data_IF_708901147863
#
_entry.id   IF_708901147863
#
_cell.length_a   1.000
_cell.length_b   1.000
_cell.length_c   1.000
_cell.angle_alpha   90.00
_cell.angle_beta   90.00
_cell.angle_gamma   90.00
#
_symmetry.space_group_name_H-M   'P 1'
#
loop_
_entity.id
_entity.type
_entity.pdbx_description
1 polymer ?
#
# COMPACT_ATOMS: atom_id res chain seq x y z
N UNK A 1 -12.39 5.52 -7.22
CA UNK A 1 -10.56 4.78 -7.41
C UNK A 1 -9.54 5.30 -7.35
N UNK A 2 -9.20 6.67 -7.55
CA UNK A 2 -8.61 7.19 -7.87
C UNK A 2 -7.41 7.56 -6.60
N UNK A 3 -8.25 7.48 -5.42
CA UNK A 3 -7.57 7.78 -4.47
C UNK A 3 -6.90 6.27 -3.62
N UNK A 4 -7.41 5.30 -3.95
CA UNK A 4 -6.69 3.69 -4.39
C UNK A 4 -6.08 3.43 -4.73
N UNK A 5 -5.61 3.95 -6.15
CA UNK A 5 -4.74 4.42 -7.47
C UNK A 5 -3.68 4.81 -6.81
N UNK A 6 -3.90 6.34 -6.33
CA UNK A 6 -2.60 7.07 -5.59
C UNK A 6 -1.82 6.25 -4.67
N UNK A 7 -2.84 5.65 -3.76
CA UNK A 7 -2.25 5.28 -2.31
C UNK A 7 -1.66 3.15 -2.69
N UNK A 8 -1.76 2.98 -3.93
CA UNK A 8 -1.40 1.55 -4.20
C UNK A 8 -2.24 0.51 -3.04
N UNK A 9 -3.70 0.75 -3.72
CA UNK A 9 -4.55 0.06 -2.78
C UNK A 9 -4.93 0.31 -1.45
N UNK A 10 -4.05 1.15 -0.90
CA UNK A 10 -3.98 1.27 0.39
C UNK A 10 -5.31 1.85 1.12
N UNK A 11 -5.56 3.02 0.72
CA UNK A 11 -6.98 3.29 1.45
C UNK A 11 -7.87 3.70 0.29
N UNK A 12 -9.14 3.32 -0.05
CA UNK A 12 -10.21 3.74 -0.68
C UNK A 12 -11.45 3.90 0.50
N UNK A 13 -11.67 5.39 -0.01
CA UNK A 13 -12.93 5.71 1.04
C UNK A 13 -13.86 5.03 0.64
N UNK A 14 -15.01 5.25 1.95
CA UNK A 14 -16.04 4.66 1.81
C UNK A 14 -17.53 5.73 1.49
N UNK A 15 -18.22 5.18 1.10
CA UNK A 15 -19.19 5.86 0.67
C UNK A 15 -19.90 6.42 1.76
N UNK A 16 -19.75 6.12 3.10
CA UNK A 16 -20.17 7.20 4.46
C UNK A 16 -19.03 8.03 4.34
N UNK A 17 -17.94 8.38 4.17
CA UNK A 17 -17.05 9.51 4.06
C UNK A 17 -17.37 10.13 2.76
N UNK A 18 -17.30 9.59 1.59
CA UNK A 18 -17.31 10.08 0.47
C UNK A 18 -18.37 11.50 0.71
N UNK A 19 -20.02 10.72 0.47
CA UNK A 19 -21.01 11.11 0.53
C UNK A 19 -21.39 12.84 0.93
N UNK A 20 -20.90 12.75 2.42
CA UNK A 20 -21.06 13.98 3.47
C UNK A 20 -20.25 14.94 3.20
N UNK A 21 -18.68 14.39 2.31
CA UNK A 21 -17.97 15.33 2.12
C UNK A 21 -18.17 16.22 0.75
N UNK A 22 -19.03 15.28 -0.24
CA UNK A 22 -19.51 16.10 -1.39
C UNK A 22 -21.05 16.43 -1.27
N UNK A 23 -21.51 16.58 -0.41
CA UNK A 23 -22.70 17.33 0.60
C UNK A 23 -22.25 18.54 1.08
N UNK A 24 -21.03 18.49 1.75
CA UNK A 24 -20.55 19.93 2.22
C UNK A 24 -19.63 20.69 1.54
N UNK A 25 -19.47 20.13 0.29
CA UNK A 25 -18.78 20.96 -0.85
C UNK A 25 -19.76 21.72 -1.35
N UNK A 26 -20.55 21.22 -2.17
CA UNK A 26 -22.11 21.56 -2.16
C UNK A 26 -22.63 22.67 -1.57
N UNK A 27 -23.19 22.67 -0.41
CA UNK A 27 -23.60 23.62 0.26
C UNK A 27 -22.75 24.61 0.55
N UNK A 28 -21.11 24.43 1.06
CA UNK A 28 -20.50 25.66 0.85
C UNK A 28 -19.83 26.23 -0.91
N UNK A 29 -21.03 25.94 -1.40
CA UNK A 29 -20.69 26.67 -3.08
C UNK A 29 -19.37 25.92 -3.69
N UNK A 30 -18.67 25.10 -3.42
CA UNK A 30 -17.67 24.83 -4.39
C UNK A 30 -17.80 23.62 -4.94
N UNK A 31 -19.16 22.64 -4.92
CA UNK A 31 -19.27 21.77 -6.03
C UNK A 31 -20.82 22.48 -6.51
N UNK A 32 -20.93 21.71 -7.60
CA UNK A 32 -22.58 21.45 -7.73
C UNK A 32 -22.75 19.97 -8.51
N UNK A 33 -23.60 19.64 -7.82
CA UNK A 33 -24.00 18.37 -8.64
C UNK A 33 -25.56 18.19 -9.57
N UNK A 34 -25.25 17.56 -10.74
CA UNK A 34 -26.12 17.20 -11.74
C UNK A 34 -26.48 15.91 -11.48
N UNK A 35 -27.67 15.45 -12.24
CA UNK A 35 -28.40 14.19 -12.09
C UNK A 35 -27.97 13.90 -13.68
N UNK A 36 -27.31 12.47 -14.13
CA UNK A 36 -27.18 12.19 -15.20
C UNK A 36 -27.80 10.89 -15.42
N UNK A 37 -28.59 10.75 -15.48
CA UNK A 37 -30.10 9.62 -15.73
C UNK A 37 -30.08 9.29 -14.81
N UNK A 38 -29.61 7.78 -13.83
CA UNK A 38 -29.88 7.50 -12.68
C UNK A 38 -28.65 7.80 -11.48
N UNK A 39 -27.21 8.33 -11.86
CA UNK A 39 -26.27 8.64 -11.05
C UNK A 39 -25.90 10.38 -10.76
N UNK A 40 -26.11 10.49 -9.66
CA UNK A 40 -25.57 12.14 -9.22
C UNK A 40 -23.86 12.77 -9.36
N UNK A 41 -23.86 13.45 -10.43
CA UNK A 41 -22.31 13.33 -10.55
C UNK A 41 -22.29 15.19 -10.13
N UNK A 42 -21.05 15.01 -9.31
CA UNK A 42 -20.58 16.49 -8.96
C UNK A 42 -19.25 17.09 -10.21
N UNK A 43 -19.55 18.68 -9.65
CA UNK A 43 -18.68 19.33 -10.50
C UNK A 43 -18.01 20.45 -9.67
N UNK A 44 -16.64 20.86 -9.52
CA UNK A 44 -16.03 22.14 -9.27
C UNK A 44 -16.72 22.89 -9.63
N UNK A 45 -17.45 23.99 -8.63
CA UNK A 45 -17.32 25.25 -9.57
C UNK A 45 -16.26 26.48 -9.79
N UNK A 46 -16.84 27.51 -10.13
CA UNK A 46 -15.21 28.30 -10.41
C UNK A 46 -14.75 29.03 -9.03
N UNK A 47 -16.00 29.58 -7.81
CA UNK A 47 -15.50 28.91 -6.36
C UNK A 47 -14.61 28.16 -5.77
N UNK A 48 -15.01 27.20 -5.97
CA UNK A 48 -14.30 25.71 -5.55
C UNK A 48 -12.57 25.92 -6.20
N UNK A 49 -12.84 26.37 -7.87
CA UNK A 49 -11.40 26.11 -8.08
C UNK A 49 -10.62 27.53 -7.29
N UNK A 50 -11.03 28.31 -7.14
CA UNK A 50 -10.50 29.54 -6.50
C UNK A 50 -9.80 29.03 -5.21
N UNK A 51 -10.49 28.04 -4.43
CA UNK A 51 -10.59 28.03 -2.95
C UNK A 51 -9.66 26.85 -3.45
N UNK A 52 -9.81 25.92 -4.42
CA UNK A 52 -8.66 25.06 -4.33
C UNK A 52 -7.27 25.50 -4.74
N UNK A 53 -7.22 27.02 -5.43
CA UNK A 53 -5.51 27.13 -5.66
C UNK A 53 -5.11 27.50 -4.72
N UNK A 54 -6.13 28.51 -4.00
CA UNK A 54 -5.48 29.28 -2.73
C UNK A 54 -5.00 27.77 -2.07
N UNK A 55 -5.13 26.79 -1.34
CA UNK A 55 -4.65 25.84 -0.89
C UNK A 55 -4.07 25.11 -1.37
N UNK A 56 -3.56 25.19 -2.71
CA UNK A 56 -2.99 23.66 -3.17
C UNK A 56 -1.54 23.41 -2.50
N UNK A 57 -0.62 24.59 -1.84
CA UNK A 57 0.45 24.44 -1.38
C UNK A 57 0.01 23.19 -0.72
N UNK A 58 -0.30 23.09 0.39
CA UNK A 58 -1.43 22.41 1.39
C UNK A 58 -2.16 21.29 1.32
N UNK A 59 -2.45 21.36 -0.06
CA UNK A 59 -3.35 20.17 -0.31
C UNK A 59 -2.30 19.46 -1.14
N UNK A 60 -1.23 19.99 -2.03
CA UNK A 60 -0.45 18.56 -2.59
C UNK A 60 0.85 18.15 -1.73
N UNK A 61 0.97 18.83 -0.17
CA UNK A 61 1.86 18.12 0.60
C UNK A 61 0.63 17.12 1.41
N UNK A 62 -0.43 17.33 1.44
CA UNK A 62 -1.21 16.14 2.00
C UNK A 62 -0.95 14.79 1.21
N UNK A 63 -1.32 15.16 -0.01
CA UNK A 63 -1.19 13.92 -1.22
C UNK A 63 -0.22 13.30 -1.24
N UNK A 64 1.32 14.24 -1.47
CA UNK A 64 2.34 13.78 -1.16
C UNK A 64 2.67 12.57 -0.43
N UNK A 65 2.14 13.22 0.95
CA UNK A 65 2.48 12.28 1.96
C UNK A 65 1.47 10.86 2.50
N UNK A 66 0.11 11.04 1.82
CA UNK A 66 -0.32 10.00 1.33
C UNK A 66 0.58 9.17 0.27
N UNK A 67 0.34 9.60 -0.58
CA UNK A 67 1.41 8.69 -1.65
C UNK A 67 2.38 7.40 -0.76
N UNK A 68 3.19 8.69 -0.45
CA UNK A 68 5.01 7.91 0.14
C UNK A 68 4.25 7.01 1.04
N UNK A 69 2.87 7.37 1.95
CA UNK A 69 2.53 6.32 2.94
C UNK A 69 1.77 4.97 1.55
N UNK A 70 1.37 5.10 0.88
CA UNK A 70 0.96 4.09 -0.55
C UNK A 70 2.02 3.64 -0.57
N UNK A 71 3.35 3.91 -0.82
CA UNK A 71 4.15 3.42 -1.94
C UNK A 71 5.15 2.20 -1.01
N UNK A 72 5.25 3.12 0.65
CA UNK A 72 6.01 2.69 1.76
C UNK A 72 5.14 1.35 2.03
N UNK A 73 3.52 0.96 2.56
CA UNK A 73 3.11 0.08 2.74
C UNK A 73 2.35 -1.19 1.61
N UNK A 74 2.70 -0.94 0.31
CA UNK A 74 2.67 -1.14 -1.07
C UNK A 74 3.70 -2.28 -1.02
N UNK A 75 5.09 -1.16 -0.74
CA UNK A 75 6.65 -2.40 -0.64
C UNK A 75 6.33 -2.97 0.74
N UNK A 76 6.01 -2.73 1.75
CA UNK A 76 5.65 -3.77 3.20
C UNK A 76 4.90 -4.84 2.97
N UNK A 77 3.41 -4.70 2.08
CA UNK A 77 2.58 -5.98 1.48
C UNK A 77 3.63 -6.96 0.59
N UNK A 78 4.14 -6.46 -0.03
CA UNK A 78 5.00 -7.10 -1.31
C UNK A 78 6.44 -7.91 -0.64
N UNK A 79 6.28 -7.15 0.34
CA UNK A 79 8.21 -7.13 1.66
C UNK A 79 6.99 -8.07 2.52
N UNK A 80 6.52 -8.10 3.45
CA UNK A 80 5.80 -9.02 4.78
C UNK A 80 4.78 -9.87 4.08
N UNK A 81 4.48 -9.95 2.79
CA UNK A 81 3.43 -11.16 2.51
C UNK A 81 2.26 -10.85 2.81
N UNK A 82 1.81 -9.76 3.28
CA UNK A 82 0.13 -9.65 4.74
C UNK A 82 -0.95 -10.24 3.16
N UNK A 83 -0.62 -10.80 1.80
CA UNK A 83 -1.60 -11.20 1.14
C UNK A 83 -1.59 -12.69 0.98
N UNK A 84 -0.94 -12.80 1.79
CA UNK A 84 -0.53 -14.61 1.72
C UNK A 84 -1.62 -15.10 3.02
N UNK A 85 -2.25 -14.26 3.82
CA UNK A 85 -3.08 -15.00 4.93
C UNK A 85 -4.77 -15.24 4.30
N UNK A 86 -5.05 -15.04 3.00
CA UNK A 86 -6.26 -15.50 2.40
C UNK A 86 -6.33 -16.84 2.30
N UNK A 87 -5.53 -17.68 2.64
CA UNK A 87 -5.69 -19.21 1.87
C UNK A 87 -6.12 -19.81 3.95
N UNK A 88 -7.16 -19.53 3.88
CA UNK A 88 -8.41 -19.78 4.65
C UNK A 88 -9.13 -20.84 4.51
N UNK A 89 -8.94 -21.94 3.89
CA UNK A 89 -9.57 -22.99 3.18
C UNK A 89 -9.07 -24.26 3.18
N UNK A 90 -7.70 -24.94 3.44
CA UNK A 90 -7.32 -26.03 2.93
C UNK A 90 -7.00 -26.92 4.18
N UNK A 91 -7.80 -27.82 4.55
CA UNK A 91 -7.21 -29.14 5.33
C UNK A 91 -6.11 -30.00 4.92
N UNK A 92 -5.02 -30.10 5.14
CA UNK A 92 -3.97 -31.05 5.10
C UNK A 92 -2.26 -30.02 4.95
N UNK A 93 -2.70 -28.97 6.07
CA UNK A 93 -0.77 -28.42 6.28
C UNK A 93 0.08 -29.47 6.53
N UNK A 94 1.03 -29.03 5.78
CA UNK A 94 2.32 -30.35 6.48
C UNK A 94 3.12 -29.39 7.64
N UNK A 95 3.39 -29.72 8.58
CA UNK A 95 4.19 -29.12 9.75
C UNK A 95 5.30 -28.35 8.86
N UNK A 96 6.10 -28.97 8.24
CA UNK A 96 7.37 -28.55 7.02
C UNK A 96 6.96 -27.40 6.89
N UNK A 97 6.29 -26.79 6.22
CA UNK A 97 5.51 -25.60 4.97
C UNK A 97 5.25 -24.91 5.89
N UNK A 98 5.07 -24.78 7.56
CA UNK A 98 3.95 -23.88 8.42
C UNK A 98 5.84 -23.51 9.12
N UNK A 99 6.89 -24.30 9.20
CA UNK A 99 8.07 -23.96 9.76
C UNK A 99 9.45 -23.24 8.71
N UNK A 100 8.49 -23.33 7.38
CA UNK A 100 9.69 -22.61 6.33
C UNK A 100 8.85 -21.42 5.94
N UNK A 101 7.28 -20.83 6.27
CA UNK A 101 6.77 -20.09 6.76
C UNK A 101 7.31 -19.14 7.50
N UNK A 102 6.97 -19.80 9.08
CA UNK A 102 8.30 -18.99 10.15
C UNK A 102 9.24 -18.32 9.99
N UNK A 103 10.37 -19.70 8.67
CA UNK A 103 11.50 -18.94 8.77
C UNK A 103 11.70 -17.97 7.80
N UNK A 104 11.08 -18.35 6.94
CA UNK A 104 11.23 -16.98 5.60
C UNK A 104 10.78 -15.77 6.37
N UNK A 105 9.79 -15.78 7.31
CA UNK A 105 8.97 -14.58 7.83
C UNK A 105 10.42 -13.73 8.97
N UNK A 106 11.01 -14.26 9.65
CA UNK A 106 12.17 -14.02 10.37
C UNK A 106 13.21 -13.39 9.98
N UNK A 107 13.82 -14.34 8.51
CA UNK A 107 14.80 -14.06 7.85
C UNK A 107 14.17 -12.86 7.43
N UNK A 108 13.63 -12.41 6.79
CA UNK A 108 12.82 -11.63 6.06
C UNK A 108 13.14 -10.07 7.24
N UNK A 109 12.32 -10.33 8.27
CA UNK A 109 12.04 -9.22 9.11
C UNK A 109 13.86 -8.61 9.48
N UNK A 110 14.41 -9.83 9.47
CA UNK A 110 16.08 -9.42 9.71
C UNK A 110 16.70 -8.50 8.58
N UNK A 111 16.77 -9.13 7.15
CA UNK A 111 16.99 -8.15 6.25
C UNK A 111 16.18 -6.52 6.15
N UNK A 112 14.73 -6.44 6.69
CA UNK A 112 14.24 -5.37 6.61
C UNK A 112 15.23 -4.42 7.83
N UNK A 113 15.63 -4.67 8.72
CA UNK A 113 16.34 -4.05 9.80
C UNK A 113 18.25 -3.58 8.89
N UNK A 114 18.33 -4.81 8.01
CA UNK A 114 19.80 -4.49 7.42
C UNK A 114 19.59 -4.09 6.42
N UNK A 115 18.55 -3.94 5.42
CA UNK A 115 18.65 -3.03 4.69
C UNK A 115 18.80 -1.17 4.48
N UNK A 116 18.65 -0.81 6.10
CA UNK A 116 18.97 0.50 6.33
C UNK A 116 20.25 0.35 7.17
N UNK A 117 20.83 -0.26 6.66
CA UNK A 117 22.17 -0.53 7.85
C UNK A 117 22.85 -0.14 6.95
N UNK A 118 24.34 0.04 7.63
CA UNK A 118 25.91 0.56 6.94
C UNK A 118 26.21 -0.46 5.56
N UNK A 119 26.81 -0.10 4.46
CA UNK A 119 27.40 -1.20 3.38
C UNK A 119 27.85 -2.08 3.29
N UNK A 120 28.58 -1.83 4.42
CA UNK A 120 29.79 -3.98 5.02
C UNK A 120 28.96 -4.56 5.85
N UNK A 121 28.02 -4.46 6.23
CA UNK A 121 26.69 -5.13 6.84
C UNK A 121 25.86 -5.57 5.84
N UNK A 122 25.71 -4.39 4.52
CA UNK A 122 24.31 -4.99 3.43
C UNK A 122 25.30 -6.37 2.55
N UNK A 123 26.69 -5.71 2.50
CA UNK A 123 26.89 -6.72 1.61
C UNK A 123 27.58 -8.12 2.55
N UNK A 124 27.89 -7.95 3.85
CA UNK A 124 27.85 -9.22 4.80
C UNK A 124 26.48 -9.90 4.51
N UNK A 125 25.54 -9.31 4.76
CA UNK A 125 24.01 -10.24 4.88
C UNK A 125 23.52 -10.58 3.24
N UNK A 126 24.09 -10.13 1.98
CA UNK A 126 23.86 -10.56 1.06
C UNK A 126 24.85 -11.57 0.73
N UNK A 127 26.26 -11.82 0.99
CA UNK A 127 26.61 -13.42 0.76
C UNK A 127 26.58 -14.63 2.00
N UNK A 128 25.79 -14.14 3.05
CA UNK A 128 25.16 -15.31 3.36
C UNK A 128 23.91 -15.84 2.90
N UNK A 129 23.35 -15.04 2.31
CA UNK A 129 21.92 -15.16 1.62
C UNK A 129 22.65 -15.91 0.27
N UNK A 130 23.64 -15.76 -0.61
CA UNK A 130 23.91 -16.35 -1.92
C UNK A 130 24.43 -17.81 -1.55
N UNK A 131 25.65 -17.73 -0.30
CA UNK A 131 25.58 -19.31 0.52
C UNK A 131 24.42 -20.20 0.50
N UNK A 132 23.11 -19.33 1.06
CA UNK A 132 22.58 -19.99 1.60
C UNK A 132 21.64 -20.79 0.57
N UNK A 133 21.31 -19.85 -0.20
CA UNK A 133 20.99 -20.14 -1.78
C UNK A 133 21.28 -20.95 -2.24
N UNK A 134 22.82 -21.44 -2.52
CA UNK A 134 23.58 -22.19 -3.15
C UNK A 134 23.45 -23.59 -2.55
N UNK A 135 23.14 -23.33 -1.42
CA UNK A 135 23.43 -24.81 -0.14
C UNK A 135 21.87 -25.52 -0.52
N UNK A 136 21.17 -24.32 -0.65
CA UNK A 136 19.72 -25.47 -1.09
C UNK A 136 19.39 -25.98 -2.80
N UNK A 137 19.81 -25.29 -3.20
CA UNK A 137 19.82 -25.23 -4.71
C UNK A 137 20.49 -26.80 -5.44
N UNK A 138 21.53 -26.62 -4.50
CA UNK A 138 22.48 -28.10 -4.75
C UNK A 138 21.54 -29.46 -3.91
N UNK A 139 20.73 -29.62 -2.86
CA UNK A 139 19.71 -30.08 -2.58
C UNK A 139 18.49 -30.69 -3.79
N UNK A 140 18.18 -29.89 -4.29
CA UNK A 140 17.48 -30.09 -5.46
C UNK A 140 17.53 -30.65 -6.90
N UNK A 141 19.42 -30.38 -7.16
CA UNK A 141 19.72 -31.10 -8.11
C UNK A 141 20.30 -32.29 -7.53
N UNK A 142 19.97 -32.94 -6.54
CA UNK A 142 20.40 -34.54 -6.03
C UNK A 142 18.99 -35.20 -6.29
#
# INVERSE_FOLDING_TARGET
KALEERTSGVYSPSPGVVYPTLTFLEEAGYAVSSSEGNKKVFSITEAGRTHLDENREMIDGVLDHLERFGRKMAAAREWFGWGDDKDEGRRGRSEKRDQFRALRHRLRAALGDIADAPEDKQAEAISILEDAAEAIEALARR
#
